data_IF_734351771345
#
_entry.id   IF_734351771345
#
_cell.length_a   1.000
_cell.length_b   1.000
_cell.length_c   1.000
_cell.angle_alpha   90.00
_cell.angle_beta   90.00
_cell.angle_gamma   90.00
#
_symmetry.space_group_name_H-M   'P 1'
#
loop_
_entity.id
_entity.type
_entity.pdbx_description
1 polymer ?
#
# COMPACT_ATOMS: atom_id res chain seq x y z
N UNK A 1 -25.37 16.24 72.63
CA UNK A 1 -25.18 15.07 71.80
C UNK A 1 -26.48 15.15 71.27
N UNK A 2 -26.13 14.67 69.88
CA UNK A 2 -26.33 13.73 68.97
C UNK A 2 -26.90 13.25 68.70
N UNK A 3 -28.29 13.05 67.19
CA UNK A 3 -27.62 12.95 66.03
C UNK A 3 -28.83 13.30 65.24
N UNK A 4 -28.09 13.09 63.98
CA UNK A 4 -28.94 12.97 62.56
C UNK A 4 -29.19 11.89 62.22
N UNK A 5 -30.55 11.66 61.41
CA UNK A 5 -30.53 11.38 59.98
C UNK A 5 -31.52 11.50 59.01
N UNK A 6 -31.29 12.01 58.28
CA UNK A 6 -31.98 12.09 56.90
C UNK A 6 -31.73 11.68 56.39
N UNK A 7 -32.50 10.25 55.56
CA UNK A 7 -32.09 9.08 54.57
C UNK A 7 -33.16 9.80 53.11
N UNK A 8 -32.74 10.65 52.70
CA UNK A 8 -32.88 11.20 50.99
C UNK A 8 -32.82 10.03 50.29
N UNK A 9 -33.44 9.29 50.46
CA UNK A 9 -32.93 7.80 49.49
C UNK A 9 -34.01 8.06 47.67
N UNK A 10 -33.04 8.75 47.46
CA UNK A 10 -33.77 9.36 46.06
C UNK A 10 -33.65 7.79 44.81
N UNK A 11 -34.86 7.39 44.47
CA UNK A 11 -35.40 6.67 43.39
C UNK A 11 -34.44 6.62 41.99
N UNK A 12 -33.70 5.36 42.40
CA UNK A 12 -32.80 5.34 40.63
C UNK A 12 -34.15 4.71 39.75
N UNK A 13 -34.71 5.22 39.09
CA UNK A 13 -35.51 4.41 38.60
C UNK A 13 -35.70 4.02 37.41
N UNK A 14 -34.43 4.05 36.51
CA UNK A 14 -34.27 3.24 35.64
C UNK A 14 -32.76 2.69 35.35
N UNK A 15 -32.13 2.37 36.36
CA UNK A 15 -30.43 2.03 36.68
C UNK A 15 -29.58 3.57 35.51
N UNK A 16 -30.08 4.64 35.36
CA UNK A 16 -29.45 5.91 34.75
C UNK A 16 -27.85 6.35 35.53
N UNK A 17 -28.58 5.99 36.70
CA UNK A 17 -26.90 6.28 37.48
C UNK A 17 -25.90 5.59 37.56
N UNK A 18 -26.53 3.98 37.57
CA UNK A 18 -25.42 2.71 37.18
C UNK A 18 -25.05 3.04 35.33
N UNK A 19 -25.65 2.94 34.53
CA UNK A 19 -25.23 3.13 33.19
C UNK A 19 -24.24 4.65 32.91
N UNK A 20 -24.93 5.70 33.92
CA UNK A 20 -24.04 6.66 33.99
C UNK A 20 -22.45 6.55 34.05
N UNK A 21 -22.42 5.74 35.96
CA UNK A 21 -21.11 5.53 36.71
C UNK A 21 -20.01 4.25 35.60
N UNK A 22 -21.09 3.59 35.05
CA UNK A 22 -20.21 2.71 34.21
C UNK A 22 -20.01 3.44 32.75
N UNK A 23 -20.57 4.50 32.28
CA UNK A 23 -19.70 5.08 31.40
C UNK A 23 -18.46 6.32 31.69
N UNK A 24 -18.99 7.14 32.84
CA UNK A 24 -17.78 7.68 33.48
C UNK A 24 -16.57 6.74 34.18
N UNK A 25 -16.86 5.39 34.12
CA UNK A 25 -15.61 4.17 34.80
C UNK A 25 -14.70 4.27 33.12
N UNK A 26 -15.63 3.82 32.38
CA UNK A 26 -14.68 3.78 30.85
C UNK A 26 -14.11 4.93 30.40
N UNK A 27 -14.69 6.16 30.45
CA UNK A 27 -13.97 7.26 29.91
C UNK A 27 -13.05 7.50 31.22
N UNK A 28 -12.93 7.48 32.35
CA UNK A 28 -11.62 7.68 33.40
C UNK A 28 -10.61 6.54 32.71
N UNK A 29 -10.79 4.80 32.11
CA UNK A 29 -10.08 4.05 31.97
C UNK A 29 -8.89 4.31 30.68
N UNK A 30 -10.08 5.17 29.87
CA UNK A 30 -9.61 5.72 28.41
C UNK A 30 -8.64 6.58 28.40
N UNK A 31 -9.03 7.61 29.16
CA UNK A 31 -8.18 9.20 29.69
C UNK A 31 -6.73 8.32 30.75
N UNK A 32 -6.85 7.20 31.43
CA UNK A 32 -5.83 6.67 32.30
C UNK A 32 -5.12 6.34 31.12
N UNK A 33 -5.62 5.38 30.32
CA UNK A 33 -4.90 4.62 28.97
C UNK A 33 -4.06 5.55 28.31
N UNK A 34 -4.74 6.42 27.60
CA UNK A 34 -4.22 7.85 26.76
C UNK A 34 -2.50 8.49 27.93
N UNK A 35 -3.09 8.74 29.17
CA UNK A 35 -2.22 9.40 29.58
C UNK A 35 -1.35 8.98 30.09
N UNK A 36 -0.87 6.99 30.33
CA UNK A 36 0.04 6.50 30.31
C UNK A 36 0.55 6.23 28.90
N UNK A 37 0.62 6.35 27.98
CA UNK A 37 0.77 6.32 26.46
C UNK A 37 1.52 7.38 25.87
N UNK A 38 1.07 8.98 26.01
CA UNK A 38 1.72 9.92 26.29
C UNK A 38 2.63 10.19 26.74
N UNK A 39 2.70 9.80 28.38
CA UNK A 39 3.74 9.63 29.17
C UNK A 39 5.07 8.78 28.85
N UNK A 40 5.33 8.10 27.93
CA UNK A 40 5.82 7.16 27.25
C UNK A 40 6.43 7.94 26.17
N UNK A 41 5.26 8.50 25.18
CA UNK A 41 5.59 8.99 23.75
C UNK A 41 5.68 10.15 23.72
N UNK A 42 4.97 11.04 24.38
CA UNK A 42 5.11 12.72 24.35
C UNK A 42 5.00 13.66 25.84
N UNK A 43 6.04 13.52 26.56
CA UNK A 43 5.31 14.45 27.91
C UNK A 43 4.58 15.79 27.33
N UNK A 44 5.54 16.79 26.70
CA UNK A 44 4.88 17.63 26.47
C UNK A 44 3.15 17.85 26.36
N UNK A 45 2.90 16.73 25.49
CA UNK A 45 1.56 16.70 24.77
C UNK A 45 0.33 15.97 26.03
N UNK A 46 0.96 15.53 26.90
CA UNK A 46 0.46 15.22 27.97
C UNK A 46 0.33 16.39 28.87
N UNK A 47 1.07 17.13 29.35
CA UNK A 47 0.74 18.45 30.15
C UNK A 47 -0.19 19.11 29.43
N UNK A 48 -0.17 19.23 27.89
CA UNK A 48 -1.20 20.14 27.41
C UNK A 48 -2.91 19.16 27.22
N UNK A 49 -2.73 17.84 27.16
CA UNK A 49 -4.27 16.99 27.29
C UNK A 49 -4.56 17.12 29.02
N UNK A 50 -3.42 17.22 30.36
CA UNK A 50 -3.74 18.00 31.23
C UNK A 50 -4.80 19.16 31.34
N UNK A 51 -4.29 20.75 30.47
CA UNK A 51 -4.80 21.66 30.21
C UNK A 51 -6.53 21.51 29.82
N UNK A 52 -6.54 20.43 28.53
CA UNK A 52 -7.83 20.37 28.20
C UNK A 52 -8.69 19.52 28.89
N UNK A 53 -8.51 18.89 29.56
CA UNK A 53 -8.81 18.19 30.79
C UNK A 53 -10.26 19.14 31.74
N UNK A 54 -9.11 19.88 31.77
CA UNK A 54 -9.58 21.20 32.97
C UNK A 54 -10.43 21.96 32.04
N UNK A 55 -10.98 22.27 30.84
CA UNK A 55 -11.79 23.19 29.97
C UNK A 55 -13.28 22.36 29.79
N UNK A 56 -14.35 22.37 30.45
CA UNK A 56 -15.75 21.89 30.12
C UNK A 56 -16.54 22.08 29.32
N UNK A 57 -16.00 23.23 28.28
CA UNK A 57 -15.99 23.72 27.06
C UNK A 57 -15.91 23.16 25.69
N UNK A 58 -14.83 21.90 25.73
CA UNK A 58 -14.08 21.47 24.60
C UNK A 58 -14.06 19.91 25.06
N UNK A 59 -15.28 18.94 25.53
CA UNK A 59 -15.60 17.63 25.84
C UNK A 59 -15.14 16.86 24.31
N UNK A 60 -15.97 17.80 23.33
CA UNK A 60 -15.80 17.18 21.79
C UNK A 60 -14.55 16.72 21.29
N UNK A 61 -13.77 17.54 21.64
CA UNK A 61 -12.44 17.80 20.88
C UNK A 61 -10.84 16.82 21.71
N UNK A 62 -11.72 16.99 22.87
CA UNK A 62 -10.65 16.02 23.77
C UNK A 62 -11.03 14.38 23.75
N UNK A 63 -12.36 14.50 23.27
CA UNK A 63 -12.91 13.05 22.89
C UNK A 63 -12.37 12.10 21.94
N UNK A 64 -12.32 13.56 20.93
CA UNK A 64 -11.65 12.99 19.50
C UNK A 64 -9.96 12.62 19.82
N UNK A 65 -9.07 13.44 20.48
CA UNK A 65 -8.16 13.23 20.63
C UNK A 65 -7.82 12.15 21.89
N UNK A 66 -8.75 11.58 22.79
CA UNK A 66 -8.94 10.38 23.48
C UNK A 66 -9.04 9.11 22.11
N UNK A 67 -10.21 9.14 21.53
CA UNK A 67 -10.07 8.53 20.32
C UNK A 67 -8.60 7.92 19.49
N UNK A 68 -8.26 8.81 18.86
CA UNK A 68 -7.20 8.73 17.96
C UNK A 68 -6.00 8.26 18.87
N UNK A 69 -5.41 9.47 19.65
CA UNK A 69 -4.59 8.17 20.65
C UNK A 69 -4.47 6.71 21.23
N UNK A 70 -5.81 6.32 21.40
CA UNK A 70 -6.21 4.73 21.47
C UNK A 70 -5.97 3.82 19.85
N UNK A 71 -6.19 4.38 19.25
CA UNK A 71 -6.34 3.70 18.11
C UNK A 71 -5.10 3.92 17.68
N UNK A 72 -3.90 4.56 17.94
CA UNK A 72 -2.71 4.94 17.82
C UNK A 72 -1.72 3.94 18.68
N UNK A 73 -2.21 3.72 19.40
CA UNK A 73 -1.91 2.86 20.90
C UNK A 73 -2.31 1.71 20.33
N UNK A 74 -3.31 1.11 19.63
CA UNK A 74 -3.97 -0.14 19.07
C UNK A 74 -2.94 -0.20 17.79
N UNK A 75 -2.10 0.67 16.91
CA UNK A 75 -1.79 0.43 15.82
C UNK A 75 -0.16 0.13 15.99
N UNK A 76 0.43 0.51 17.20
CA UNK A 76 2.12 0.62 17.80
C UNK A 76 2.22 -1.11 17.57
N UNK A 77 3.20 -1.74 17.28
CA UNK A 77 4.07 -2.70 17.26
C UNK A 77 5.24 -2.24 17.94
N UNK A 78 5.23 -2.94 19.65
CA UNK A 78 6.45 -2.68 20.32
C UNK A 78 7.17 -3.45 19.89
N UNK A 79 8.38 -2.70 19.30
CA UNK A 79 9.78 -2.98 19.11
C UNK A 79 10.78 -3.41 20.50
N UNK A 80 10.90 -4.68 20.75
CA UNK A 80 11.75 -4.91 22.09
C UNK A 80 12.79 -4.08 22.27
N UNK A 81 13.45 -4.16 21.20
CA UNK A 81 15.12 -3.66 20.77
C UNK A 81 14.95 -2.11 21.22
N UNK A 82 14.21 -1.06 20.92
CA UNK A 82 14.52 0.23 20.96
C UNK A 82 13.72 0.52 21.96
N UNK A 83 14.21 0.61 23.56
CA UNK A 83 12.86 0.94 24.81
C UNK A 83 12.40 2.08 24.83
N UNK A 84 13.04 3.17 23.65
CA UNK A 84 12.36 4.53 24.07
C UNK A 84 11.30 4.79 22.86
N UNK A 85 9.89 4.93 23.17
CA UNK A 85 9.01 5.01 22.58
C UNK A 85 8.66 6.97 22.42
N UNK A 86 9.64 7.72 21.48
CA UNK A 86 9.47 8.94 21.81
C UNK A 86 8.83 9.42 20.24
N UNK A 87 7.79 10.39 20.21
CA UNK A 87 7.66 11.02 18.75
C UNK A 87 8.37 12.70 18.74
N UNK A 88 8.64 13.53 18.00
CA UNK A 88 8.76 14.69 17.72
C UNK A 88 7.85 15.22 18.09
N UNK A 89 7.97 16.42 19.22
CA UNK A 89 6.78 17.13 19.71
C UNK A 89 6.18 17.88 18.97
N UNK A 90 6.55 18.68 17.41
CA UNK A 90 6.46 19.62 16.76
C UNK A 90 4.79 18.82 16.10
N UNK A 91 5.51 17.40 15.44
CA UNK A 91 4.53 16.23 14.68
C UNK A 91 3.90 16.06 15.88
N UNK A 92 3.91 15.41 16.58
CA UNK A 92 2.74 15.11 18.07
C UNK A 92 1.61 16.42 17.73
N UNK A 93 2.35 17.69 18.12
CA UNK A 93 1.15 18.48 18.15
C UNK A 93 0.37 18.96 16.98
N UNK A 94 0.96 18.86 15.76
CA UNK A 94 0.32 18.77 14.87
C UNK A 94 -0.52 18.01 14.67
N UNK A 95 -0.19 16.80 14.70
CA UNK A 95 -1.61 15.98 14.18
C UNK A 95 -2.63 15.79 15.22
N UNK A 96 -2.43 16.36 16.48
CA UNK A 96 -3.35 16.07 17.57
C UNK A 96 -3.99 17.59 17.10
N UNK A 97 -3.62 18.74 17.13
CA UNK A 97 -4.43 19.69 16.77
C UNK A 97 -5.25 19.78 15.59
N UNK A 98 -4.79 19.23 14.33
CA UNK A 98 -5.51 19.00 13.14
C UNK A 98 -6.41 18.16 13.65
N UNK A 99 -6.04 16.58 14.16
CA UNK A 99 -6.93 15.48 13.50
C UNK A 99 -7.88 15.74 15.31
N UNK A 100 -8.39 16.58 16.17
CA UNK A 100 -9.23 16.50 17.25
C UNK A 100 -10.27 17.39 16.52
N UNK A 101 -10.13 18.01 15.31
CA UNK A 101 -11.65 18.56 14.82
C UNK A 101 -12.30 17.97 13.78
N UNK A 102 -11.71 16.49 13.38
CA UNK A 102 -12.16 15.39 12.85
C UNK A 102 -12.90 14.44 13.30
N UNK A 103 -13.84 14.90 12.79
CA UNK A 103 -15.13 14.16 13.20
C UNK A 103 -15.27 12.25 12.28
N UNK A 104 -14.81 12.62 11.69
CA UNK A 104 -14.95 11.31 10.47
C UNK A 104 -13.98 10.11 11.10
N UNK A 105 -14.52 8.81 11.28
CA UNK A 105 -14.16 7.65 11.81
C UNK A 105 -12.88 7.07 11.25
N UNK A 106 -13.20 7.14 9.70
CA UNK A 106 -12.38 7.06 8.87
C UNK A 106 -11.15 8.01 8.54
N UNK A 107 -10.98 9.19 8.61
CA UNK A 107 -9.76 9.97 8.75
C UNK A 107 -9.02 10.13 10.18
N UNK A 108 -9.77 10.07 11.31
CA UNK A 108 -9.28 9.37 12.49
C UNK A 108 -8.55 8.50 12.35
N UNK A 109 -8.85 7.16 11.91
CA UNK A 109 -7.91 5.82 12.07
C UNK A 109 -6.80 6.40 11.23
N UNK A 110 -6.64 7.37 9.79
CA UNK A 110 -5.76 7.16 9.48
C UNK A 110 -4.36 8.70 10.56
N UNK A 111 -4.89 9.37 10.77
CA UNK A 111 -4.32 10.17 11.60
C UNK A 111 -3.64 9.35 13.18
N UNK A 112 -4.56 8.67 13.49
CA UNK A 112 -3.86 7.47 14.49
C UNK A 112 -2.60 6.96 14.62
N UNK A 113 -3.01 6.07 13.15
CA UNK A 113 -1.69 5.49 12.06
C UNK A 113 -0.80 6.87 11.34
N UNK A 114 -0.94 7.38 11.34
CA UNK A 114 0.12 8.64 11.09
C UNK A 114 0.71 8.75 12.66
N UNK A 115 0.54 8.98 13.33
CA UNK A 115 1.12 9.16 14.81
C UNK A 115 1.33 8.08 15.34
N UNK A 116 1.09 6.88 15.13
CA UNK A 116 1.52 5.72 15.47
C UNK A 116 3.16 5.40 14.80
N UNK A 117 3.08 5.66 13.47
CA UNK A 117 4.07 5.89 12.30
C UNK A 117 5.38 6.77 12.93
N UNK A 118 4.73 7.31 13.10
CA UNK A 118 6.14 9.36 13.73
C UNK A 118 6.67 8.43 14.83
N UNK A 119 6.29 7.65 15.52
CA UNK A 119 7.35 7.20 16.91
C UNK A 119 8.47 6.39 16.74
N UNK A 120 9.60 6.87 16.88
CA UNK A 120 11.17 6.75 17.41
C UNK A 120 11.55 6.69 15.16
N UNK A 121 11.27 7.80 14.62
CA UNK A 121 11.47 7.78 13.17
C UNK A 121 11.86 9.47 13.60
N UNK A 122 12.92 9.65 13.14
CA UNK A 122 13.47 10.88 12.70
C UNK A 122 13.51 11.69 11.63
N UNK A 123 12.45 10.94 10.62
CA UNK A 123 12.18 11.60 9.55
C UNK A 123 10.76 12.59 9.31
N UNK A 124 11.46 13.75 10.60
CA UNK A 124 10.18 14.97 11.08
C UNK A 124 9.67 15.45 9.89
N UNK A 125 10.90 15.88 9.03
CA UNK A 125 9.98 16.45 7.61
C UNK A 125 9.28 15.83 6.75
N UNK A 126 9.06 14.53 6.70
CA UNK A 126 8.30 13.86 5.82
C UNK A 126 7.10 13.62 6.04
N UNK A 127 7.10 13.54 8.11
CA UNK A 127 5.69 13.66 8.53
C UNK A 127 4.86 14.79 8.64
N UNK A 128 5.72 15.91 8.55
CA UNK A 128 4.78 17.21 8.37
C UNK A 128 4.48 17.36 6.72
N UNK A 129 4.92 16.83 6.28
CA UNK A 129 4.67 16.63 4.41
C UNK A 129 3.16 15.92 4.32
N UNK A 130 3.26 14.55 5.47
CA UNK A 130 2.11 13.92 5.44
C UNK A 130 1.20 14.66 6.26
N UNK A 131 1.50 15.12 6.87
CA UNK A 131 0.23 16.45 8.17
C UNK A 131 -0.24 17.13 6.95
N UNK A 132 0.53 17.71 6.23
CA UNK A 132 -0.34 19.18 5.27
C UNK A 132 -1.18 18.36 4.56
N UNK A 133 -0.52 16.82 3.83
CA UNK A 133 -1.86 16.37 2.91
C UNK A 133 -3.06 15.70 3.35
N UNK A 134 -2.71 15.18 4.66
CA UNK A 134 -3.76 14.92 5.48
C UNK A 134 -5.08 15.50 5.77
N UNK A 135 -4.48 16.82 6.32
CA UNK A 135 -5.38 18.07 7.16
C UNK A 135 -6.44 18.62 5.69
N UNK A 136 -5.65 18.61 4.45
CA UNK A 136 -6.64 18.82 2.98
C UNK A 136 -7.29 17.70 2.71
N UNK A 137 -7.74 16.79 3.32
CA UNK A 137 -8.25 15.17 2.86
C UNK A 137 -9.47 15.19 3.01
N UNK A 138 -10.37 15.05 2.41
CA UNK A 138 -11.87 14.80 2.36
C UNK A 138 -12.06 13.21 3.16
N UNK A 139 -13.53 12.64 3.70
CA UNK A 139 -13.37 11.37 3.91
C UNK A 139 -14.15 10.71 2.46
N UNK A 140 -14.60 11.03 1.68
CA UNK A 140 -14.38 10.40 -0.01
C UNK A 140 -13.14 10.43 -0.51
N UNK A 141 -11.79 11.32 -0.60
CA UNK A 141 -11.03 10.88 -1.06
C UNK A 141 -9.96 9.99 -0.20
N UNK A 142 -10.05 10.16 1.03
CA UNK A 142 -9.32 8.87 1.75
C UNK A 142 -10.00 7.65 1.34
N UNK A 143 -11.17 7.63 1.43
CA UNK A 143 -11.75 6.03 0.85
C UNK A 143 -11.33 5.47 -0.25
N UNK A 144 -11.21 6.25 -1.81
CA UNK A 144 -10.75 6.08 -2.78
C UNK A 144 -8.98 5.82 -2.88
N UNK A 145 -8.48 6.76 -2.41
CA UNK A 145 -6.77 6.26 -1.94
C UNK A 145 -6.76 4.68 -1.04
N UNK A 146 -7.42 4.96 -0.33
CA UNK A 146 -7.03 3.05 0.48
C UNK A 146 -7.75 2.32 -0.16
N UNK A 147 -8.78 2.76 -0.89
CA UNK A 147 -9.47 1.54 -2.06
C UNK A 147 -8.21 1.09 -3.39
N UNK A 148 -7.56 2.06 -3.65
CA UNK A 148 -6.73 2.41 -4.88
C UNK A 148 -5.65 1.17 -4.34
N UNK A 149 -5.14 2.09 -3.03
CA UNK A 149 -3.88 1.09 -2.31
C UNK A 149 -3.80 0.03 -2.29
N UNK A 150 -5.03 -0.39 -1.95
CA UNK A 150 -5.56 -1.72 -1.62
C UNK A 150 -5.71 -2.85 -2.91
N UNK A 151 -6.62 -2.55 -3.85
CA UNK A 151 -6.89 -3.00 -4.83
C UNK A 151 -6.10 -3.17 -6.51
N UNK A 152 -4.79 -2.12 -6.54
CA UNK A 152 -4.16 -1.89 -7.45
C UNK A 152 -3.03 -3.08 -7.33
N UNK A 153 -2.92 -3.81 -8.31
CA UNK A 153 -2.06 -5.02 -8.48
C UNK A 153 -0.43 -4.08 -7.89
N UNK A 154 0.45 -4.65 -7.33
CA UNK A 154 2.03 -4.13 -7.05
C UNK A 154 2.92 -5.41 -7.72
N UNK A 155 3.91 -4.14 -8.31
CA UNK A 155 5.21 -5.16 -9.05
C UNK A 155 6.00 -4.33 -8.75
N UNK A 156 7.17 -4.78 -9.18
CA UNK A 156 8.24 -4.43 -9.49
C UNK A 156 9.24 -4.52 -10.71
N UNK A 157 10.27 -3.92 -10.55
CA UNK A 157 11.15 -4.19 -11.68
C UNK A 157 12.31 -5.26 -11.08
N UNK A 158 11.90 -6.52 -11.54
CA UNK A 158 12.46 -7.64 -11.22
C UNK A 158 14.07 -7.54 -11.43
N UNK A 159 14.62 -6.88 -12.23
CA UNK A 159 16.17 -6.56 -12.71
C UNK A 159 16.89 -5.74 -11.71
N UNK A 160 16.33 -5.38 -10.70
CA UNK A 160 16.61 -4.50 -9.77
C UNK A 160 15.92 -4.34 -8.46
N UNK A 161 15.77 -5.73 -7.76
CA UNK A 161 14.70 -6.34 -6.67
C UNK A 161 16.32 -5.68 -5.71
N UNK A 162 17.63 -5.23 -5.61
CA UNK A 162 18.13 -4.97 -4.13
C UNK A 162 18.16 -3.31 -4.61
N UNK A 163 18.11 -2.83 -5.96
CA UNK A 163 17.54 -1.41 -5.54
C UNK A 163 15.82 -1.13 -5.32
N UNK A 164 15.14 -1.90 -5.35
CA UNK A 164 13.95 -1.81 -4.81
C UNK A 164 13.67 -1.97 -3.55
N UNK A 165 14.42 -2.95 -2.96
CA UNK A 165 13.97 -3.09 -1.57
C UNK A 165 15.17 -1.90 -0.82
N UNK A 166 16.13 -1.65 -1.63
CA UNK A 166 16.66 -0.23 -0.67
C UNK A 166 16.03 1.12 -0.89
N UNK A 167 15.48 1.48 -1.75
CA UNK A 167 14.44 2.31 -2.32
C UNK A 167 13.39 2.41 -1.50
N UNK A 168 12.76 1.17 -0.96
CA UNK A 168 11.66 0.73 -0.72
C UNK A 168 10.52 1.07 -1.76
N UNK A 169 10.50 0.52 -3.48
CA UNK A 169 9.83 1.34 -4.41
C UNK A 169 8.86 0.26 -4.66
N UNK A 170 7.80 0.42 -5.37
CA UNK A 170 6.64 -0.53 -5.77
C UNK A 170 6.25 0.45 -7.02
N UNK A 171 6.12 -0.63 -7.99
CA UNK A 171 5.38 -0.04 -9.36
C UNK A 171 4.14 -0.31 -9.34
N UNK A 172 3.01 0.06 -9.57
CA UNK A 172 1.50 0.08 -9.69
C UNK A 172 0.75 -0.06 -10.92
N UNK A 173 0.26 -0.98 -11.40
CA UNK A 173 -0.59 -1.22 -12.49
C UNK A 173 -1.64 -0.20 -12.41
N UNK A 174 -2.30 0.88 -13.49
CA UNK A 174 -3.74 1.07 -13.76
C UNK A 174 -4.92 -0.28 -13.23
N UNK A 175 -5.75 0.73 -11.94
CA UNK A 175 -6.98 -0.15 -12.13
C UNK A 175 -8.55 0.49 -12.65
N UNK A 176 -9.02 -0.21 -13.24
CA UNK A 176 -10.20 0.20 -14.72
C UNK A 176 -11.17 0.55 -13.28
N UNK A 177 -11.50 1.44 -13.24
CA UNK A 177 -13.09 1.86 -12.60
C UNK A 177 -14.26 1.94 -13.14
N UNK A 178 -15.49 1.61 -13.11
CA UNK A 178 -16.61 2.18 -13.40
C UNK A 178 -16.72 3.39 -12.67
N UNK A 179 -18.19 4.08 -13.13
CA UNK A 179 -18.52 5.33 -12.50
C UNK A 179 -19.06 4.88 -11.49
N UNK A 180 -20.20 4.13 -11.42
CA UNK A 180 -20.62 3.54 -10.51
C UNK A 180 -19.97 2.86 -8.87
N UNK A 181 -18.70 2.16 -9.65
CA UNK A 181 -18.10 1.59 -8.51
C UNK A 181 -17.12 3.10 -8.01
N UNK A 182 -16.85 4.03 -8.78
CA UNK A 182 -16.31 4.99 -8.04
C UNK A 182 -17.41 5.77 -6.86
N UNK A 183 -18.40 5.99 -7.15
CA UNK A 183 -19.21 6.54 -6.32
C UNK A 183 -19.59 5.53 -4.73
N UNK A 184 -19.45 4.76 -5.34
CA UNK A 184 -19.79 3.34 -4.18
C UNK A 184 -18.71 3.88 -3.12
N UNK A 185 -17.41 3.28 -3.76
CA UNK A 185 -16.05 3.46 -2.84
C UNK A 185 -16.07 4.77 -2.25
N UNK A 186 -16.14 5.90 -2.98
CA UNK A 186 -16.10 7.43 -2.10
C UNK A 186 -17.59 7.69 -1.47
N UNK A 187 -18.53 6.78 -1.38
CA UNK A 187 -19.84 6.97 -0.64
C UNK A 187 -20.19 8.11 -1.19
N UNK A 188 -20.39 8.60 -2.02
CA UNK A 188 -21.57 10.05 -2.54
C UNK A 188 -22.15 9.62 -3.91
N UNK A 189 -23.26 10.09 -4.02
CA UNK A 189 -24.94 10.21 -4.70
C UNK A 189 -24.35 11.39 -5.73
N UNK A 190 -23.55 12.44 -5.68
CA UNK A 190 -23.12 13.19 -6.95
C UNK A 190 -21.69 13.02 -7.63
N UNK A 191 -22.55 13.05 -8.51
CA UNK A 191 -21.74 12.96 -9.78
C UNK A 191 -20.77 13.86 -10.02
N UNK A 192 -21.02 15.07 -9.50
CA UNK A 192 -20.64 16.09 -9.83
C UNK A 192 -19.24 16.15 -8.66
N UNK A 193 -19.50 15.85 -7.35
CA UNK A 193 -18.93 16.04 -6.04
C UNK A 193 -17.65 14.53 -6.36
N UNK A 194 -17.73 13.60 -6.77
CA UNK A 194 -17.25 12.66 -6.90
C UNK A 194 -16.16 13.08 -8.30
N UNK A 195 -16.54 13.56 -9.42
CA UNK A 195 -15.42 14.61 -10.07
C UNK A 195 -14.63 15.75 -9.66
N UNK A 196 -15.24 16.61 -9.17
CA UNK A 196 -14.27 17.14 -8.07
C UNK A 196 -13.39 16.99 -7.28
N UNK A 197 -13.57 15.98 -6.69
CA UNK A 197 -12.76 15.21 -5.50
C UNK A 197 -11.88 14.59 -5.80
N UNK A 198 -12.16 13.75 -6.85
CA UNK A 198 -11.11 12.63 -8.07
C UNK A 198 -9.96 13.70 -8.48
N UNK A 199 -10.89 14.96 -9.17
CA UNK A 199 -9.60 16.07 -9.80
C UNK A 199 -8.50 16.73 -8.72
N UNK A 200 -9.18 16.88 -7.60
CA UNK A 200 -8.66 17.54 -6.45
C UNK A 200 -7.44 16.71 -5.96
N UNK A 201 -7.68 14.99 -6.16
CA UNK A 201 -6.77 14.08 -5.67
C UNK A 201 -5.22 14.10 -7.03
N UNK A 202 -6.03 14.47 -8.29
CA UNK A 202 -4.94 14.10 -9.51
C UNK A 202 -3.95 15.31 -9.02
N UNK A 203 -4.62 16.64 -8.55
CA UNK A 203 -3.97 17.71 -8.77
C UNK A 203 -3.39 17.98 -7.41
N UNK A 204 -3.25 16.84 -6.27
CA UNK A 204 -2.31 16.90 -4.58
C UNK A 204 -1.25 15.64 -5.23
N UNK A 205 -1.42 15.36 -6.12
CA UNK A 205 -0.32 14.26 -6.90
C UNK A 205 -0.34 13.05 -6.20
N UNK A 206 -1.51 12.15 -5.87
CA UNK A 206 -2.19 11.42 -4.90
C UNK A 206 -2.47 10.28 -6.14
N UNK A 207 -3.30 10.62 -6.82
CA UNK A 207 -3.50 9.59 -7.72
C UNK A 207 -2.93 10.14 -9.39
N UNK A 208 -2.84 9.26 -10.50
CA UNK A 208 -2.26 9.26 -11.78
C UNK A 208 -3.47 8.94 -12.27
N UNK A 209 -3.48 9.44 -14.09
CA UNK A 209 -4.09 8.81 -14.87
C UNK A 209 -3.38 8.41 -16.16
N UNK A 210 -3.72 7.62 -16.79
CA UNK A 210 -3.15 7.27 -18.17
C UNK A 210 -2.66 8.88 -19.04
N UNK A 211 -1.38 9.42 -19.47
CA UNK A 211 -1.39 10.09 -20.24
C UNK A 211 -1.20 11.75 -19.27
N UNK A 212 -0.33 12.10 -18.35
CA UNK A 212 -0.28 13.51 -17.64
C UNK A 212 -0.43 14.56 -18.49
N UNK A 213 -0.09 14.36 -20.04
CA UNK A 213 0.25 15.78 -20.74
C UNK A 213 -0.85 16.39 -21.98
N UNK A 214 -2.39 15.64 -21.49
CA UNK A 214 -3.43 16.03 -21.77
C UNK A 214 -3.80 16.64 -20.32
N UNK A 215 -4.15 18.06 -20.85
CA UNK A 215 -5.51 18.16 -20.02
C UNK A 215 -6.58 17.34 -20.36
N UNK A 216 -7.11 15.92 -20.08
CA UNK A 216 -7.86 15.29 -20.43
C UNK A 216 -9.29 15.81 -20.29
N UNK A 217 -10.12 15.50 -20.44
CA UNK A 217 -11.50 15.75 -20.20
C UNK A 217 -11.86 15.12 -19.23
N UNK A 218 -12.86 16.05 -18.45
CA UNK A 218 -12.97 15.63 -16.25
C UNK A 218 -13.20 14.09 -16.27
N UNK A 219 -13.29 13.87 -15.16
CA UNK A 219 -13.72 11.95 -14.83
C UNK A 219 -15.31 11.87 -15.97
N UNK A 220 -15.94 12.97 -15.45
CA UNK A 220 -17.53 12.66 -16.29
C UNK A 220 -17.66 12.68 -17.68
N UNK A 221 -16.63 13.29 -18.35
CA UNK A 221 -16.13 12.93 -19.38
C UNK A 221 -15.88 11.34 -20.27
N UNK A 222 -14.42 11.30 -19.66
CA UNK A 222 -13.89 9.91 -20.02
C UNK A 222 -14.90 9.22 -19.74
N UNK A 223 -15.67 8.99 -18.58
CA UNK A 223 -16.38 7.26 -18.81
C UNK A 223 -17.56 7.23 -18.92
N UNK A 224 -17.71 7.91 -19.85
CA UNK A 224 -18.89 7.54 -21.11
C UNK A 224 -19.03 6.88 -22.04
N UNK A 225 -17.77 6.33 -22.05
CA UNK A 225 -17.29 4.43 -22.66
C UNK A 225 -16.81 3.79 -22.41
N UNK A 226 -15.92 3.89 -21.43
CA UNK A 226 -14.92 3.08 -20.89
C UNK A 226 -14.56 3.06 -19.25
N UNK A 227 -14.86 3.48 -18.52
CA UNK A 227 -14.38 3.92 -16.96
C UNK A 227 -13.18 4.68 -17.07
N UNK A 228 -13.01 4.44 -15.65
CA UNK A 228 -11.41 5.22 -15.31
C UNK A 228 -10.12 4.74 -15.39
N UNK A 229 -9.61 4.89 -16.06
CA UNK A 229 -7.84 3.90 -15.31
C UNK A 229 -7.34 5.31 -15.01
N UNK A 230 -7.17 4.35 -13.67
CA UNK A 230 -6.49 5.28 -12.15
C UNK A 230 -5.77 4.14 -11.45
N UNK A 231 -4.34 4.90 -10.66
CA UNK A 231 -3.84 4.48 -10.13
C UNK A 231 -3.37 5.44 -8.83
N UNK A 232 -2.80 4.82 -7.82
CA UNK A 232 -1.88 5.95 -6.88
C UNK A 232 -0.61 6.26 -7.49
N UNK A 233 -0.45 7.41 -6.80
CA UNK A 233 1.34 7.93 -6.62
C UNK A 233 1.94 7.16 -5.19
N UNK A 234 3.30 6.96 -5.41
CA UNK A 234 4.38 6.33 -4.78
C UNK A 234 4.20 7.50 -2.92
N UNK A 235 3.49 8.59 -3.51
CA UNK A 235 3.20 9.64 -2.56
C UNK A 235 2.16 9.36 -1.85
N UNK A 236 1.18 8.71 -2.33
CA UNK A 236 -0.29 8.21 -1.92
C UNK A 236 0.06 6.74 -1.17
N UNK A 237 1.06 6.07 -1.81
CA UNK A 237 1.12 4.70 -0.91
C UNK A 237 1.55 4.98 0.24
N UNK A 238 2.85 5.97 0.51
CA UNK A 238 3.70 6.62 1.75
C UNK A 238 2.44 6.98 2.42
N UNK A 239 1.98 7.99 2.22
CA UNK A 239 0.60 7.93 2.99
C UNK A 239 0.08 7.05 3.31
N UNK A 240 -0.77 6.37 2.66
CA UNK A 240 -1.54 5.53 3.24
C UNK A 240 -0.70 4.51 4.05
N UNK A 241 0.50 3.97 3.84
CA UNK A 241 1.25 2.66 4.58
C UNK A 241 1.80 3.31 6.43
N UNK A 242 1.89 4.77 6.16
CA UNK A 242 2.08 5.85 7.46
C UNK A 242 1.00 5.47 8.22
N UNK A 243 0.02 5.95 7.40
CA UNK A 243 -1.42 5.79 8.27
C UNK A 243 -2.16 4.64 8.21
N UNK A 244 -1.55 3.74 7.91
CA UNK A 244 -1.33 2.27 8.69
C UNK A 244 -0.91 2.17 9.56
N UNK A 245 -0.01 3.16 10.51
CA UNK A 245 1.07 2.78 11.39
C UNK A 245 1.80 2.33 11.42
N UNK A 246 2.69 1.82 9.87
CA UNK A 246 3.55 1.33 9.65
C UNK A 246 4.86 2.08 9.33
N UNK A 247 5.81 1.64 9.86
CA UNK A 247 7.73 2.36 9.32
C UNK A 247 7.93 1.72 8.66
N UNK A 248 7.40 0.37 7.57
CA UNK A 248 7.83 0.19 6.44
C UNK A 248 8.16 0.86 5.47
N UNK A 249 8.99 0.65 4.26
CA UNK A 249 8.88 0.94 2.85
C UNK A 249 7.58 0.87 2.27
N UNK A 250 7.05 0.99 1.61
CA UNK A 250 5.78 0.45 0.23
C UNK A 250 6.60 -0.89 0.20
N UNK A 251 7.40 -1.17 -0.10
CA UNK A 251 8.07 -2.52 -0.46
C UNK A 251 7.82 -3.14 0.30
N UNK A 252 8.46 -3.20 1.58
CA UNK A 252 7.96 -4.38 2.99
C UNK A 252 6.77 -4.32 3.09
N UNK A 253 5.83 -3.60 3.00
CA UNK A 253 4.70 -3.46 3.66
C UNK A 253 3.93 -4.29 2.43
N UNK A 254 4.03 -4.09 1.49
CA UNK A 254 3.22 -4.50 0.12
C UNK A 254 3.85 -5.96 -0.33
N UNK A 255 5.11 -6.68 0.30
CA UNK A 255 5.79 -7.76 -0.10
C UNK A 255 5.36 -8.53 -0.60
N UNK A 256 4.20 -9.28 0.69
CA UNK A 256 3.14 -10.58 -0.28
C UNK A 256 2.48 -10.25 -1.41
N UNK A 257 1.73 -8.84 -1.11
CA UNK A 257 1.15 -8.56 -3.07
C UNK A 257 1.98 -8.63 -4.08
N UNK A 258 3.22 -7.99 -3.59
CA UNK A 258 4.34 -8.13 -5.02
C UNK A 258 4.38 -9.74 -5.09
N UNK A 259 5.05 -10.64 -3.85
CA UNK A 259 4.73 -11.73 -4.16
C UNK A 259 3.65 -12.64 -5.09
N UNK A 260 2.34 -12.41 -4.25
CA UNK A 260 1.55 -13.20 -5.42
C UNK A 260 1.17 -12.22 -6.72
N UNK A 261 1.39 -11.42 -7.29
CA UNK A 261 1.67 -10.96 -8.19
C UNK A 261 2.66 -11.81 -9.28
N UNK A 262 3.40 -12.10 -8.83
CA UNK A 262 4.57 -12.67 -9.24
C UNK A 262 4.39 -14.35 -9.61
N UNK A 263 3.42 -14.51 -8.12
CA UNK A 263 3.05 -16.23 -8.11
C UNK A 263 2.12 -16.03 -9.24
N UNK A 264 0.83 -15.18 -9.33
CA UNK A 264 0.36 -16.17 -10.56
C UNK A 264 0.61 -14.96 -12.46
N UNK A 265 1.37 -14.56 -12.02
CA UNK A 265 2.28 -14.60 -13.59
C UNK A 265 2.94 -15.62 -13.37
N UNK A 266 3.82 -16.14 -12.87
CA UNK A 266 4.28 -17.31 -13.03
C UNK A 266 3.63 -18.99 -13.09
N UNK A 267 2.60 -18.82 -12.66
CA UNK A 267 1.57 -20.30 -12.37
C UNK A 267 2.27 -20.72 -11.48
N UNK A 268 1.85 -22.44 -12.23
CA UNK A 268 3.03 -23.64 -11.43
C UNK A 268 4.11 -23.94 -12.40
N UNK A 269 4.66 -22.91 -13.27
CA UNK A 269 5.90 -23.62 -13.73
C UNK A 269 7.44 -23.33 -13.09
N UNK A 270 7.05 -22.90 -11.42
CA UNK A 270 8.44 -22.87 -10.66
C UNK A 270 8.37 -23.77 -9.62
N UNK A 271 9.04 -24.25 -8.85
CA UNK A 271 9.22 -25.15 -7.94
C UNK A 271 9.30 -24.61 -6.53
N UNK A 272 9.27 -23.29 -6.46
CA UNK A 272 10.26 -22.18 -5.74
C UNK A 272 9.26 -21.96 -4.57
N UNK A 273 9.56 -22.50 -3.34
CA UNK A 273 8.81 -22.07 -2.37
C UNK A 273 8.33 -20.48 -2.32
N UNK A 274 6.88 -19.87 -1.77
CA UNK A 274 6.69 -18.32 -1.85
C UNK A 274 7.60 -17.55 -1.37
N UNK A 275 8.49 -17.81 -0.22
CA UNK A 275 9.66 -17.22 0.35
C UNK A 275 10.34 -16.57 -0.15
N UNK A 276 11.30 -17.53 -1.04
CA UNK A 276 12.15 -17.47 -1.96
C UNK A 276 11.84 -16.91 -3.45
N UNK A 277 10.43 -16.84 -4.28
CA UNK A 277 10.23 -16.92 -5.18
C UNK A 277 11.02 -15.27 -5.99
N UNK A 278 11.30 -14.05 -5.52
CA UNK A 278 11.59 -13.15 -5.57
C UNK A 278 12.94 -13.07 -5.78
N UNK A 279 13.50 -13.60 -5.22
CA UNK A 279 15.15 -14.07 -5.20
C UNK A 279 15.20 -14.82 -5.96
N UNK A 280 14.51 -15.58 -6.03
CA UNK A 280 14.63 -16.66 -7.68
C UNK A 280 14.69 -16.51 -8.96
N UNK A 281 13.59 -15.36 -9.28
CA UNK A 281 13.38 -14.77 -10.64
C UNK A 281 14.46 -13.56 -10.60
N UNK A 282 14.74 -13.41 -9.54
CA UNK A 282 16.00 -12.40 -9.65
C UNK A 282 17.29 -12.83 -10.23
N UNK A 283 17.70 -13.94 -9.78
CA UNK A 283 18.83 -14.61 -10.44
C UNK A 283 18.48 -14.91 -11.28
N UNK A 284 17.60 -15.77 -11.87
CA UNK A 284 17.64 -16.10 -13.28
C UNK A 284 17.44 -15.02 -14.00
N UNK A 285 16.93 -13.68 -13.60
CA UNK A 285 17.01 -12.18 -15.21
C UNK A 285 18.02 -12.02 -14.53
N UNK A 286 18.88 -12.21 -13.46
CA UNK A 286 20.84 -12.01 -14.21
C UNK A 286 21.41 -12.75 -14.71
N UNK A 287 20.96 -14.11 -14.78
CA UNK A 287 21.54 -14.81 -15.64
C UNK A 287 20.91 -14.58 -16.98
N UNK A 288 19.92 -14.25 -17.31
CA UNK A 288 18.92 -14.07 -18.64
C UNK A 288 20.15 -12.70 -19.24
N UNK A 289 20.22 -11.93 -18.72
CA UNK A 289 20.59 -10.54 -19.10
C UNK A 289 21.92 -11.03 -19.68
N UNK A 290 23.03 -11.39 -19.50
CA UNK A 290 23.85 -12.11 -20.42
C UNK A 290 23.87 -12.16 -21.45
N UNK A 291 22.50 -12.72 -21.86
CA UNK A 291 22.50 -13.46 -22.99
C UNK A 291 21.01 -12.01 -24.13
N UNK A 292 21.26 -10.84 -23.69
CA UNK A 292 20.91 -10.12 -24.34
C UNK A 292 21.02 -9.85 -25.58
N UNK A 293 22.36 -9.59 -26.06
CA UNK A 293 22.61 -9.23 -27.12
C UNK A 293 22.93 -10.75 -28.10
N UNK A 294 23.15 -12.32 -27.41
CA UNK A 294 22.83 -13.31 -28.13
C UNK A 294 21.18 -13.54 -28.84
N UNK A 295 20.66 -13.76 -28.14
CA UNK A 295 18.86 -13.55 -28.10
C UNK A 295 18.04 -12.15 -28.33
N UNK A 296 17.26 -12.36 -29.34
CA UNK A 296 16.33 -11.65 -29.54
C UNK A 296 14.69 -12.15 -29.83
N UNK A 297 14.13 -11.36 -28.91
CA UNK A 297 12.54 -11.69 -28.48
C UNK A 297 11.81 -11.36 -29.49
N UNK A 298 11.46 -11.89 -30.28
CA UNK A 298 9.72 -11.36 -31.37
C UNK A 298 8.83 -12.05 -31.00
N UNK A 299 8.01 -12.29 -31.72
CA UNK A 299 6.86 -13.71 -32.30
C UNK A 299 8.39 -15.12 -32.27
N UNK A 300 8.86 -15.20 -32.01
CA UNK A 300 10.05 -15.96 -31.84
C UNK A 300 11.24 -15.79 -30.62
N UNK A 301 12.21 -16.96 -30.54
CA UNK A 301 13.37 -16.61 -30.12
C UNK A 301 14.45 -16.91 -31.22
N UNK A 302 15.31 -15.83 -31.31
CA UNK A 302 16.01 -15.63 -32.52
C UNK A 302 17.76 -15.55 -31.79
N UNK A 303 18.04 -16.64 -32.18
CA UNK A 303 19.45 -16.90 -31.79
C UNK A 303 20.41 -16.13 -32.96
N UNK A 304 21.50 -15.69 -32.15
CA UNK A 304 22.21 -14.44 -33.58
C UNK A 304 23.80 -15.35 -33.31
N UNK A 305 24.18 -16.48 -32.81
CA UNK A 305 25.07 -16.65 -32.96
C UNK A 305 25.05 -18.23 -33.05
N UNK A 306 25.85 -18.86 -33.81
CA UNK A 306 25.57 -20.55 -34.34
C UNK A 306 26.14 -21.28 -33.35
N UNK A 307 27.05 -20.53 -32.54
CA UNK A 307 27.66 -21.71 -31.64
C UNK A 307 26.77 -22.00 -30.07
N UNK A 308 24.88 -21.95 -30.26
CA UNK A 308 24.06 -22.25 -29.57
C UNK A 308 23.85 -23.15 -30.31
N UNK A 309 23.83 -23.80 -31.21
CA UNK A 309 23.70 -25.31 -32.41
C UNK A 309 24.35 -26.52 -31.61
N UNK A 310 25.46 -25.87 -30.85
CA UNK A 310 26.67 -27.03 -30.02
C UNK A 310 26.32 -27.13 -28.63
N UNK A 311 25.54 -26.64 -28.16
CA UNK A 311 24.99 -26.66 -26.92
C UNK A 311 24.19 -27.80 -26.86
N UNK A 312 24.95 -29.05 -25.76
CA UNK A 312 23.92 -29.44 -24.96
C UNK A 312 22.41 -29.32 -24.83
N UNK A 313 21.32 -30.05 -25.00
CA UNK A 313 19.98 -29.46 -25.34
C UNK A 313 19.82 -28.93 -23.45
N UNK A 314 19.47 -29.33 -22.36
CA UNK A 314 20.03 -29.42 -21.46
C UNK A 314 20.09 -27.55 -20.85
N UNK A 315 21.52 -27.37 -21.61
CA UNK A 315 22.04 -26.23 -21.09
C UNK A 315 21.39 -25.06 -21.85
N UNK A 316 21.15 -25.00 -23.27
CA UNK A 316 20.30 -24.49 -23.97
C UNK A 316 18.91 -24.19 -23.92
N UNK A 317 18.13 -25.19 -23.22
CA UNK A 317 17.00 -24.94 -22.49
C UNK A 317 16.81 -24.06 -21.06
N UNK A 318 18.60 -24.35 -20.33
CA UNK A 318 18.45 -23.86 -19.28
C UNK A 318 18.71 -22.15 -19.47
N UNK A 319 19.28 -21.72 -20.69
CA UNK A 319 20.11 -20.18 -21.13
C UNK A 319 18.58 -19.68 -21.92
N UNK A 320 18.11 -20.51 -22.28
CA UNK A 320 16.39 -19.88 -23.16
C UNK A 320 15.43 -19.46 -21.81
N UNK A 321 15.26 -20.62 -20.73
CA UNK A 321 14.68 -19.96 -19.40
C UNK A 321 15.05 -19.08 -18.74
N UNK A 322 16.61 -18.71 -18.62
CA UNK A 322 16.51 -17.37 -17.97
C UNK A 322 16.60 -16.22 -18.70
N UNK A 323 16.52 -16.33 -20.25
CA UNK A 323 16.69 -15.35 -20.83
C UNK A 323 14.90 -15.02 -21.03
N UNK A 324 14.19 -15.80 -21.29
CA UNK A 324 12.68 -15.61 -20.52
C UNK A 324 12.08 -15.02 -19.96
N UNK A 325 12.74 -15.15 -18.62
CA UNK A 325 12.77 -14.83 -17.55
C UNK A 325 13.22 -13.25 -17.50
N UNK A 326 14.45 -12.60 -17.73
CA UNK A 326 14.62 -11.51 -18.01
C UNK A 326 14.13 -10.58 -18.95
N UNK A 327 13.81 -11.30 -20.27
CA UNK A 327 13.02 -9.95 -21.02
C UNK A 327 11.36 -10.39 -21.21
N UNK A 328 10.64 -11.58 -20.94
CA UNK A 328 9.07 -11.12 -20.90
C UNK A 328 8.76 -12.26 -19.90
N UNK A 329 8.69 -11.90 -18.76
CA UNK A 329 8.08 -12.90 -17.97
C UNK A 329 6.55 -13.83 -18.24
N UNK A 330 6.27 -12.25 -18.38
CA UNK A 330 4.19 -12.77 -18.76
C UNK A 330 4.52 -13.72 -19.76
N UNK A 331 5.44 -14.06 -20.25
CA UNK A 331 5.56 -15.03 -21.68
C UNK A 331 5.67 -16.14 -21.36
N UNK A 332 6.34 -16.50 -20.43
CA UNK A 332 6.77 -17.83 -19.82
C UNK A 332 5.51 -19.02 -20.10
N UNK A 333 4.00 -18.64 -20.15
CA UNK A 333 3.37 -19.80 -20.53
C UNK A 333 3.12 -20.17 -22.21
N UNK A 334 3.60 -18.86 -22.88
CA UNK A 334 3.73 -19.36 -24.50
C UNK A 334 4.86 -20.18 -24.68
N UNK A 335 4.97 -20.41 -26.13
CA UNK A 335 5.24 -21.58 -26.81
C UNK A 335 5.39 -20.38 -27.74
N UNK A 336 7.40 -20.70 -28.02
CA UNK A 336 8.37 -19.96 -29.10
C UNK A 336 8.81 -20.99 -29.92
N UNK A 337 8.63 -20.02 -30.97
CA UNK A 337 9.50 -20.80 -32.37
C UNK A 337 10.83 -20.53 -31.73
N UNK A 338 11.87 -20.98 -31.95
CA UNK A 338 13.09 -21.02 -31.86
C UNK A 338 14.03 -20.92 -33.62
N UNK A 339 14.96 -19.89 -33.41
CA UNK A 339 15.29 -19.91 -35.18
C UNK A 339 16.75 -19.44 -34.94
N UNK A 340 17.43 -19.53 -36.08
CA UNK A 340 18.57 -18.64 -36.00
C UNK A 340 18.41 -17.63 -36.88
N UNK A 341 19.70 -16.31 -37.17
CA UNK A 341 18.83 -15.37 -37.45
C UNK A 341 18.38 -14.56 -39.11
N UNK A 342 18.82 -16.02 -39.88
CA UNK A 342 18.79 -16.38 -41.29
C UNK A 342 18.03 -17.50 -41.29
N UNK A 343 17.63 -18.30 -40.72
CA UNK A 343 17.47 -19.98 -40.63
C UNK A 343 15.74 -19.86 -40.69
N UNK A 344 15.15 -21.31 -41.06
CA UNK A 344 14.13 -21.61 -40.58
C UNK A 344 13.92 -21.91 -39.13
N UNK A 345 13.02 -21.90 -38.60
CA UNK A 345 12.69 -22.28 -37.24
C UNK A 345 12.81 -23.74 -37.27
N UNK A 346 13.77 -24.20 -36.18
CA UNK A 346 14.24 -25.37 -35.67
C UNK A 346 13.88 -26.55 -34.63
N UNK A 347 12.93 -25.60 -33.60
CA UNK A 347 12.27 -26.48 -32.76
C UNK A 347 10.79 -25.34 -32.33
N UNK A 348 10.37 -25.48 -31.38
CA UNK A 348 9.85 -25.05 -30.39
C UNK A 348 10.26 -25.05 -28.99
N UNK A 349 10.34 -24.26 -28.20
CA UNK A 349 10.44 -23.88 -26.96
C UNK A 349 9.41 -23.44 -25.73
N UNK A 350 8.93 -24.06 -24.89
CA UNK A 350 8.42 -23.99 -23.75
C UNK A 350 8.75 -23.80 -22.57
N UNK A 351 8.87 -22.69 -21.57
CA UNK A 351 9.15 -22.41 -20.23
C UNK A 351 9.41 -24.15 -19.75
N UNK A 352 8.43 -25.08 -19.42
CA UNK A 352 7.70 -25.71 -18.88
C UNK A 352 8.37 -26.93 -19.23
N UNK A 353 7.80 -27.47 -21.07
CA UNK A 353 8.26 -28.26 -21.46
C UNK A 353 9.66 -28.45 -22.41
N UNK A 354 10.12 -27.61 -22.34
CA UNK A 354 11.91 -27.44 -22.91
C UNK A 354 11.68 -26.88 -24.32
N UNK A 355 12.49 -27.34 -24.84
CA UNK A 355 12.74 -27.35 -26.37
C UNK A 355 12.46 -28.90 -26.99
N UNK A 356 11.87 -28.91 -27.91
CA UNK A 356 11.22 -29.86 -28.55
C UNK A 356 11.68 -29.57 -30.19
N UNK A 357 12.38 -30.28 -30.63
CA UNK A 357 13.07 -30.11 -32.42
C UNK A 357 11.80 -30.59 -32.92
N UNK A 358 11.39 -29.66 -34.15
CA UNK A 358 10.57 -29.89 -35.38
C UNK A 358 11.75 -31.42 -36.24
N UNK A 359 11.31 -32.55 -36.51
CA UNK A 359 11.64 -33.79 -37.05
C UNK A 359 11.36 -33.37 -38.44
N UNK A 360 12.46 -33.69 -39.65
CA UNK A 360 12.34 -33.28 -41.09
C UNK A 360 11.05 -33.52 -41.78
N UNK A 361 10.28 -34.45 -41.55
CA UNK A 361 8.76 -34.66 -41.46
C UNK A 361 7.95 -33.40 -41.42
N UNK A 362 7.90 -32.44 -41.00
CA UNK A 362 7.27 -31.08 -40.08
C UNK A 362 7.95 -30.05 -41.23
N UNK A 363 8.81 -30.22 -41.74
CA UNK A 363 8.97 -28.67 -42.55
C UNK A 363 8.81 -29.06 -44.14
N UNK A 364 7.71 -30.22 -44.37
CA UNK A 364 7.72 -30.00 -45.88
C UNK A 364 6.17 -30.17 -46.25
N UNK A 365 5.59 -29.54 -45.36
CA UNK A 365 4.41 -29.04 -45.61
C UNK A 365 3.92 -27.64 -45.45
#
# INVERSE_FOLDING_TARGET
MSNNNSNGGGFDLFGLNALGRTGEKIADAGIEGVKTFLSLTCKPLLDELGFMLGDKFRSWRLNNVIKILEKAQGKLTWDTENEKLTIDTNVAFQIIENASIVSNDTLQDMWAGLFASSINRYEEDENIFFIDILKRLTSSQVKLISYLCENTKKSINIGNLDKAKEEGVVSLTYLKLQYAELCSVMASSSRLKVDSEFDTLVNFGLIERPNPGSFGPSILQQVKSSGALVRPTLIALRLYVKCRGSKCTPFEYFESDVIEYYQELVGNNFSASNSNLLSFIYERSKRGEFYKEEIELDNALILKNDDWNVLAIGVLNERLRDYLIYRFLGGINKTYDVRFKAGNSFASFNYKQGLKKYTISDIEE
#
